data_IF_397921568784
#
_entry.id   IF_397921568784
#
_cell.length_a   1.000
_cell.length_b   1.000
_cell.length_c   1.000
_cell.angle_alpha   90.00
_cell.angle_beta   90.00
_cell.angle_gamma   90.00
#
_symmetry.space_group_name_H-M   'P 1'
#
loop_
_entity.id
_entity.type
_entity.pdbx_description
1 polymer ?
#
# COMPACT_ATOMS: atom_id res chain seq x y z
N UNK A 1 21.12 -0.38 26.70
CA UNK A 1 20.76 -0.88 25.34
C UNK A 1 19.77 -1.89 25.26
N UNK A 2 18.44 -1.17 25.14
CA UNK A 2 17.09 -2.52 24.81
C UNK A 2 17.20 -3.15 23.42
N UNK A 3 16.45 -4.34 23.54
CA UNK A 3 17.03 -5.62 22.50
C UNK A 3 15.87 -5.17 20.91
N UNK A 4 16.43 -4.70 20.48
CA UNK A 4 15.62 -4.53 18.96
C UNK A 4 14.72 -5.48 18.51
N UNK A 5 14.81 -6.87 19.27
CA UNK A 5 13.82 -8.17 18.71
C UNK A 5 12.45 -7.76 19.00
N UNK A 6 12.72 -6.92 20.24
CA UNK A 6 10.99 -7.41 20.93
C UNK A 6 10.25 -6.16 20.08
N UNK A 7 10.81 -5.20 19.29
CA UNK A 7 9.84 -4.17 18.96
C UNK A 7 9.42 -4.51 17.34
N UNK A 8 10.25 -5.37 16.65
CA UNK A 8 10.03 -5.69 15.00
C UNK A 8 8.61 -6.52 15.79
N UNK A 9 8.82 -7.13 16.70
CA UNK A 9 7.55 -8.40 16.66
C UNK A 9 6.28 -7.50 17.37
N UNK A 10 6.53 -6.36 17.86
CA UNK A 10 5.33 -6.17 18.45
C UNK A 10 4.85 -5.61 16.98
N UNK A 11 5.81 -4.52 16.11
CA UNK A 11 4.92 -3.92 15.51
C UNK A 11 4.11 -5.01 14.26
N UNK A 12 4.73 -6.26 13.86
CA UNK A 12 4.10 -7.17 13.06
C UNK A 12 3.08 -7.33 13.58
N UNK A 13 2.93 -7.98 14.83
CA UNK A 13 1.23 -8.23 15.24
C UNK A 13 0.53 -6.90 15.09
N UNK A 14 1.01 -5.23 15.50
CA UNK A 14 0.15 -4.68 14.99
C UNK A 14 -0.47 -4.62 13.77
N UNK A 15 0.56 -4.22 12.97
CA UNK A 15 0.50 -4.12 11.40
C UNK A 15 -0.82 -5.10 11.00
N UNK A 16 -1.10 -6.68 11.28
CA UNK A 16 -1.71 -7.57 11.34
C UNK A 16 -3.00 -7.34 11.70
N UNK A 17 -3.01 -6.95 13.05
CA UNK A 17 -4.29 -6.53 13.33
C UNK A 17 -5.18 -5.09 12.52
N UNK A 18 -4.14 -4.23 12.47
CA UNK A 18 -4.51 -3.17 11.60
C UNK A 18 -4.88 -3.44 10.10
N UNK A 19 -4.12 -4.58 9.81
CA UNK A 19 -4.53 -4.76 8.29
C UNK A 19 -6.00 -5.73 7.96
N UNK A 20 -6.27 -6.94 8.84
CA UNK A 20 -7.57 -7.11 9.45
C UNK A 20 -8.43 -6.80 9.42
N UNK A 21 -8.39 -5.32 10.54
CA UNK A 21 -9.40 -4.57 10.63
C UNK A 21 -9.60 -3.78 9.43
N UNK A 22 -9.00 -3.15 8.39
CA UNK A 22 -9.32 -2.22 7.49
C UNK A 22 -9.98 -3.00 5.73
N UNK A 23 -9.13 -4.31 6.14
CA UNK A 23 -9.09 -4.90 4.97
C UNK A 23 -8.18 -4.42 3.73
N UNK A 24 -7.37 -5.44 2.92
CA UNK A 24 -6.65 -4.68 1.74
C UNK A 24 -6.81 -3.39 0.90
N UNK A 25 -7.96 -3.51 0.23
CA UNK A 25 -8.34 -2.20 -0.60
C UNK A 25 -8.30 -1.27 0.73
N UNK A 26 -9.06 -0.84 1.62
CA UNK A 26 -8.93 0.23 2.79
C UNK A 26 -7.70 0.64 3.26
N UNK A 27 -6.63 -0.64 3.04
CA UNK A 27 -5.27 -0.20 3.35
C UNK A 27 -4.67 0.31 2.26
N UNK A 28 -4.66 -0.06 1.11
CA UNK A 28 -4.16 0.50 -0.26
C UNK A 28 -4.78 2.00 -0.78
N UNK A 29 -6.18 1.93 -0.36
CA UNK A 29 -6.12 3.46 -0.37
C UNK A 29 -5.54 4.46 0.59
N UNK A 30 -5.50 3.92 1.39
CA UNK A 30 -5.00 4.59 2.50
C UNK A 30 -3.58 5.04 2.49
N UNK A 31 -2.87 4.53 1.95
CA UNK A 31 -1.48 4.39 1.49
C UNK A 31 -1.46 5.12 0.07
N UNK A 32 -2.36 5.26 -0.87
CA UNK A 32 -2.24 6.30 -2.00
C UNK A 32 -2.77 7.62 -1.48
N UNK A 33 -3.44 7.66 -0.44
CA UNK A 33 -3.75 9.05 0.41
C UNK A 33 -2.69 9.54 1.16
N UNK A 34 -1.64 9.31 1.71
CA UNK A 34 -0.65 9.25 2.28
C UNK A 34 0.62 9.50 1.44
N UNK A 35 0.54 8.94 0.14
CA UNK A 35 1.47 9.68 -0.66
C UNK A 35 0.98 10.71 -1.58
N UNK A 36 0.05 10.91 -1.78
CA UNK A 36 -0.54 11.82 -2.59
C UNK A 36 -0.37 13.18 -1.45
N UNK A 37 -0.89 13.24 -0.18
CA UNK A 37 -0.43 14.34 0.58
C UNK A 37 1.08 14.45 1.07
N UNK A 38 1.82 13.27 1.24
CA UNK A 38 3.75 13.88 0.89
C UNK A 38 3.85 14.42 -0.27
N UNK A 39 3.36 13.90 -1.56
CA UNK A 39 3.55 14.60 -2.76
C UNK A 39 3.09 16.14 -2.72
N UNK A 40 1.91 16.66 -2.52
CA UNK A 40 1.22 18.04 -2.19
C UNK A 40 2.17 18.44 -1.51
N UNK A 41 2.37 17.89 -0.59
CA UNK A 41 3.85 19.22 0.46
C UNK A 41 5.00 19.00 -0.24
N UNK A 42 5.63 18.21 -0.71
CA UNK A 42 6.94 18.04 -1.22
C UNK A 42 6.48 19.87 -2.47
N UNK A 43 5.44 19.57 -3.34
CA UNK A 43 5.15 20.30 -4.41
C UNK A 43 5.41 21.95 -3.55
N UNK A 44 4.45 22.06 -2.54
CA UNK A 44 4.10 23.15 -1.78
C UNK A 44 5.87 23.67 -1.62
N UNK A 45 6.78 22.62 -1.24
CA UNK A 45 7.53 23.07 -0.85
C UNK A 45 8.60 23.96 -1.57
N UNK A 46 8.65 23.35 -3.28
CA UNK A 46 9.54 24.10 -3.64
C UNK A 46 9.35 25.95 -4.04
N UNK A 47 10.92 26.46 -4.57
CA UNK A 47 11.97 25.70 -4.48
C UNK A 47 12.73 24.86 -3.67
N UNK A 48 13.20 23.48 -3.40
CA UNK A 48 13.91 23.24 -2.63
C UNK A 48 15.64 23.66 -2.80
N UNK A 49 15.97 23.43 -1.80
CA UNK A 49 17.82 23.50 -1.31
C UNK A 49 18.44 22.52 -2.45
N UNK A 50 19.13 23.26 -3.13
CA UNK A 50 20.07 22.39 -3.79
C UNK A 50 20.38 21.14 -3.66
N UNK A 51 20.80 21.19 -2.50
CA UNK A 51 21.45 20.19 -1.76
C UNK A 51 20.75 18.91 -1.22
N UNK A 52 18.86 19.63 -1.63
CA UNK A 52 18.09 18.48 -0.56
C UNK A 52 17.81 17.19 -1.31
N UNK A 53 18.13 16.02 -1.02
CA UNK A 53 18.01 14.30 -1.78
C UNK A 53 17.41 13.51 -1.01
N UNK A 54 16.33 14.06 -0.19
CA UNK A 54 15.17 13.37 0.17
C UNK A 54 14.04 12.77 -0.96
N UNK A 55 13.21 12.61 -0.87
CA UNK A 55 11.95 12.21 -1.16
C UNK A 55 10.79 12.86 -0.62
N UNK A 56 9.48 12.77 -1.99
CA UNK A 56 8.15 12.79 -1.06
C UNK A 56 7.99 12.63 0.29
N UNK A 57 8.27 11.13 0.86
CA UNK A 57 8.17 10.60 1.88
C UNK A 57 8.39 11.78 3.11
N UNK A 58 9.44 11.92 3.07
CA UNK A 58 10.57 12.92 4.10
C UNK A 58 9.03 14.12 4.42
N UNK A 59 8.35 14.40 3.87
CA UNK A 59 7.11 15.52 3.61
C UNK A 59 6.31 14.90 4.59
N UNK A 60 6.02 13.54 4.93
CA UNK A 60 4.80 13.27 6.18
C UNK A 60 5.17 13.54 7.28
N UNK A 61 4.60 13.81 8.35
CA UNK A 61 4.78 13.81 9.66
C UNK A 61 5.32 12.41 10.24
N UNK A 62 5.61 12.21 11.57
CA UNK A 62 6.56 11.05 12.33
C UNK A 62 5.03 10.20 12.53
N UNK A 63 3.69 10.75 12.69
CA UNK A 63 2.82 10.25 12.59
C UNK A 63 1.99 9.29 11.78
N UNK A 64 2.34 9.79 10.52
CA UNK A 64 1.80 9.51 9.03
C UNK A 64 2.45 8.73 8.38
N UNK A 65 4.15 8.64 8.80
CA UNK A 65 5.23 7.59 8.88
C UNK A 65 5.14 6.82 9.16
N UNK A 66 4.50 6.75 10.83
CA UNK A 66 4.52 5.37 11.24
C UNK A 66 3.32 4.37 10.93
N UNK A 67 2.34 5.22 10.57
CA UNK A 67 1.13 4.57 10.21
C UNK A 67 1.76 4.06 8.97
N UNK A 68 1.81 4.92 7.99
CA UNK A 68 2.66 4.29 6.27
C UNK A 68 3.63 2.96 6.54
N UNK A 69 4.34 2.67 7.11
CA UNK A 69 5.09 1.37 7.76
C UNK A 69 4.28 0.41 8.66
N UNK A 70 3.56 0.53 9.55
CA UNK A 70 2.57 -0.72 9.75
C UNK A 70 1.72 -1.03 8.72
N UNK A 71 1.45 0.03 7.45
CA UNK A 71 0.45 -0.31 6.62
C UNK A 71 1.10 -1.76 5.27
N UNK A 72 2.55 -1.01 5.22
CA UNK A 72 3.39 -1.78 4.63
C UNK A 72 4.00 -2.95 5.08
N UNK A 73 3.43 -3.35 6.26
CA UNK A 73 4.11 -4.64 6.64
C UNK A 73 2.84 -5.38 6.77
N UNK A 74 2.14 -5.04 6.81
CA UNK A 74 0.31 -5.71 7.33
C UNK A 74 0.36 -6.35 5.39
N UNK A 75 0.13 -5.30 4.79
CA UNK A 75 0.33 -5.74 3.26
C UNK A 75 1.33 -6.75 2.78
N UNK A 76 2.86 -6.60 3.49
CA UNK A 76 3.74 -7.68 2.85
C UNK A 76 3.42 -9.08 3.78
N UNK A 77 2.82 -8.94 5.06
CA UNK A 77 2.63 -10.04 6.15
C UNK A 77 1.41 -10.54 5.41
N UNK A 78 0.18 -10.28 4.86
CA UNK A 78 -1.18 -10.80 5.34
C UNK A 78 -1.54 -11.14 3.77
N UNK A 79 -0.39 -11.25 2.28
CA UNK A 79 -0.58 -11.86 1.19
C UNK A 79 -1.47 -13.26 1.12
N UNK A 80 -2.48 -12.98 0.58
CA UNK A 80 -3.50 -14.22 0.28
C UNK A 80 -3.06 -14.48 -1.38
N UNK A 81 -1.67 -15.31 -1.58
CA UNK A 81 -1.25 -15.62 -2.69
C UNK A 81 -2.48 -16.15 -3.53
N UNK A 82 -3.40 -17.24 -2.64
CA UNK A 82 -4.46 -18.09 -3.03
C UNK A 82 -5.69 -17.44 -3.61
N UNK A 83 -6.40 -16.26 -2.88
CA UNK A 83 -7.11 -15.46 -3.29
C UNK A 83 -6.83 -14.04 -4.28
N UNK A 84 -5.87 -13.77 -4.68
CA UNK A 84 -5.25 -12.85 -5.25
C UNK A 84 -5.08 -13.86 -6.79
N UNK A 85 -4.73 -15.19 -6.68
CA UNK A 85 -4.69 -16.18 -7.78
C UNK A 85 -6.14 -16.68 -8.40
N UNK A 86 -7.14 -16.71 -7.24
CA UNK A 86 -8.31 -16.82 -8.14
C UNK A 86 -8.86 -15.65 -8.83
N UNK A 87 -8.67 -14.41 -7.61
CA UNK A 87 -8.85 -13.24 -8.62
C UNK A 87 -8.88 -12.90 -10.13
N UNK A 88 -7.04 -13.49 -10.37
CA UNK A 88 -6.62 -13.31 -11.51
C UNK A 88 -7.56 -14.38 -12.88
N UNK A 89 -7.53 -15.38 -11.94
CA UNK A 89 -7.78 -16.64 -13.04
C UNK A 89 -10.05 -16.26 -13.48
N UNK A 90 -10.41 -15.52 -12.74
CA UNK A 90 -11.62 -14.93 -12.66
C UNK A 90 -11.86 -13.81 -14.06
N UNK A 91 -10.82 -13.27 -13.57
CA UNK A 91 -10.63 -11.84 -14.52
C UNK A 91 -10.32 -12.34 -15.79
N UNK A 92 -9.21 -13.32 -15.72
CA UNK A 92 -8.93 -14.24 -17.26
C UNK A 92 -10.34 -14.71 -17.53
N UNK A 93 -11.44 -15.46 -16.80
CA UNK A 93 -12.49 -15.91 -17.97
C UNK A 93 -13.31 -15.14 -18.39
N UNK A 94 -13.64 -13.76 -17.13
CA UNK A 94 -14.58 -12.91 -17.92
C UNK A 94 -13.72 -12.45 -19.35
N UNK A 95 -12.79 -11.98 -19.22
CA UNK A 95 -12.22 -11.58 -20.73
C UNK A 95 -12.28 -12.35 -21.79
N UNK A 96 -12.22 -13.58 -21.68
CA UNK A 96 -12.40 -14.76 -22.52
C UNK A 96 -14.07 -14.68 -23.00
N UNK A 97 -14.93 -14.50 -21.68
CA UNK A 97 -16.18 -14.30 -22.24
C UNK A 97 -16.65 -13.38 -22.61
N UNK A 98 -16.25 -12.30 -22.46
CA UNK A 98 -16.59 -10.81 -23.37
C UNK A 98 -15.66 -11.00 -24.84
N UNK A 99 -14.74 -11.26 -25.16
CA UNK A 99 -14.19 -11.47 -26.54
C UNK A 99 -14.93 -12.77 -27.37
N UNK A 100 -15.39 -13.58 -26.68
CA UNK A 100 -16.50 -14.39 -27.64
C UNK A 100 -17.74 -13.42 -28.02
N UNK A 101 -18.23 -13.04 -26.90
CA UNK A 101 -19.46 -11.97 -27.43
C UNK A 101 -19.18 -10.84 -28.84
N UNK A 102 -18.46 -10.50 -28.37
CA UNK A 102 -17.54 -9.27 -29.46
C UNK A 102 -17.88 -9.86 -30.63
N UNK A 103 -16.98 -11.54 -31.20
CA UNK A 103 -16.64 -11.92 -32.26
C UNK A 103 -17.67 -12.77 -32.94
N UNK A 104 -19.31 -12.81 -32.43
CA UNK A 104 -20.27 -13.43 -32.71
C UNK A 104 -21.58 -11.78 -32.76
N UNK A 105 -21.05 -10.78 -33.05
CA UNK A 105 -21.62 -9.76 -33.35
C UNK A 105 -21.06 -9.03 -34.41
N UNK A 106 -20.55 -9.55 -35.12
CA UNK A 106 -19.93 -9.32 -36.63
C UNK A 106 -20.46 -10.27 -37.24
#
# INVERSE_FOLDING_TARGET
MKQPETESTLDEVRAIELFKSLGRECVQTRLDSLSAIAISRWEDAKPLPPDYSGTPIDFLTDEERGERHLMLIGQMLCIDERAEARVRIKQRIANRQMRRHQLCAD
#
